data_IF_355537171835
#
_entry.id   IF_355537171835
#
_cell.length_a   1.000
_cell.length_b   1.000
_cell.length_c   1.000
_cell.angle_alpha   90.00
_cell.angle_beta   90.00
_cell.angle_gamma   90.00
#
_symmetry.space_group_name_H-M   'P 1'
#
loop_
_entity.id
_entity.type
_entity.pdbx_description
1 polymer ?
#
# COMPACT_ATOMS: atom_id res chain seq x y z
N UNK A 1 -3.19 1.08 2.15
CA UNK A 1 -3.15 1.95 3.89
C UNK A 1 -2.44 2.81 2.89
N UNK A 2 -2.01 4.17 3.59
CA UNK A 2 -1.31 5.68 3.02
C UNK A 2 -0.60 5.45 4.64
N UNK A 3 0.46 4.40 5.33
CA UNK A 3 1.06 4.69 6.44
C UNK A 3 2.84 5.00 6.25
N UNK A 4 3.23 6.39 5.80
CA UNK A 4 4.61 6.59 5.58
C UNK A 4 5.72 6.20 7.21
N UNK A 5 4.91 6.36 7.97
CA UNK A 5 5.67 6.53 9.60
C UNK A 5 5.93 4.68 9.95
N UNK A 6 4.72 3.93 9.62
CA UNK A 6 4.92 2.37 9.75
C UNK A 6 6.15 2.11 8.79
N UNK A 7 5.69 2.49 7.10
CA UNK A 7 6.77 1.64 6.47
C UNK A 7 8.32 1.89 6.89
N UNK A 8 8.82 3.15 7.55
CA UNK A 8 9.94 3.49 8.47
C UNK A 8 10.50 2.41 9.28
N UNK A 9 10.25 1.35 9.59
CA UNK A 9 10.42 0.21 10.19
C UNK A 9 11.68 -0.50 8.93
N UNK A 10 11.17 -0.81 7.70
CA UNK A 10 12.31 -1.06 6.97
C UNK A 10 12.58 -0.45 5.11
N UNK A 11 11.66 0.90 5.52
CA UNK A 11 11.40 1.74 4.19
C UNK A 11 12.77 2.43 4.49
N UNK A 12 13.73 3.23 3.58
CA UNK A 12 14.43 4.09 3.60
C UNK A 12 13.81 5.25 3.90
N UNK A 13 14.40 6.44 4.58
CA UNK A 13 13.79 7.50 5.30
C UNK A 13 13.48 8.13 4.09
N UNK A 14 14.05 8.77 3.13
CA UNK A 14 13.16 9.26 1.68
C UNK A 14 12.03 8.67 1.54
N UNK A 15 11.31 7.43 2.09
CA UNK A 15 10.41 7.09 1.50
C UNK A 15 9.01 7.34 2.56
N UNK A 16 9.43 7.73 4.07
CA UNK A 16 9.30 8.16 5.20
C UNK A 16 8.62 9.42 4.89
N UNK A 17 9.30 10.34 4.46
CA UNK A 17 9.67 11.79 4.55
C UNK A 17 8.80 12.31 3.08
N UNK A 18 9.10 12.09 1.83
CA UNK A 18 8.24 12.33 0.81
C UNK A 18 7.00 11.60 1.09
N UNK A 19 6.63 10.44 1.44
CA UNK A 19 4.98 9.91 1.30
C UNK A 19 4.45 10.08 2.98
N UNK A 20 4.70 11.59 3.28
CA UNK A 20 3.70 12.04 4.17
C UNK A 20 2.82 13.11 3.40
N UNK A 21 3.11 13.39 3.00
CA UNK A 21 2.21 14.34 1.92
C UNK A 21 1.20 13.55 0.64
N UNK A 22 1.43 12.12 1.03
CA UNK A 22 0.07 11.21 -0.01
C UNK A 22 -0.96 11.47 0.83
N UNK A 23 -1.23 11.37 2.02
CA UNK A 23 -2.46 11.50 2.96
C UNK A 23 -3.60 12.51 2.76
N UNK A 24 -3.01 13.59 2.52
CA UNK A 24 -3.38 15.16 2.25
C UNK A 24 -3.39 15.22 0.08
N UNK A 25 -2.60 14.49 -0.01
CA UNK A 25 -2.60 14.75 -1.72
C UNK A 25 -4.40 13.78 -2.17
N UNK A 26 -3.94 12.11 -1.85
CA UNK A 26 -5.09 11.69 -2.24
C UNK A 26 -6.50 12.25 -1.39
N UNK A 27 -6.90 12.57 -0.42
CA UNK A 27 -7.72 13.61 -0.09
C UNK A 27 -8.37 14.22 -0.40
N UNK A 28 -7.11 15.33 -1.13
CA UNK A 28 -8.26 16.51 -2.16
C UNK A 28 -8.12 16.00 -3.80
N UNK A 29 -7.88 15.02 -3.63
CA UNK A 29 -7.77 14.26 -5.42
C UNK A 29 -9.10 12.91 -5.46
N UNK A 30 -9.19 12.11 -4.32
CA UNK A 30 -10.12 11.14 -4.35
C UNK A 30 -11.32 11.60 -2.85
N UNK A 31 -12.01 10.78 -3.45
CA UNK A 31 -13.40 10.55 -2.00
C UNK A 31 -12.67 9.64 -1.57
N UNK A 32 -13.43 9.08 0.25
CA UNK A 32 -13.28 8.15 0.93
C UNK A 32 -11.94 7.55 1.76
N UNK A 33 -11.33 8.94 1.50
CA UNK A 33 -9.71 8.86 2.11
C UNK A 33 -10.04 9.00 3.36
N UNK A 34 -10.34 7.80 4.92
CA UNK A 34 -10.25 7.35 6.10
C UNK A 34 -9.00 7.51 6.68
N UNK A 35 -9.34 8.81 7.50
CA UNK A 35 -8.35 9.19 8.76
C UNK A 35 -8.39 8.82 10.21
N UNK A 36 -8.35 7.58 10.21
CA UNK A 36 -8.42 6.80 11.39
C UNK A 36 -6.60 6.29 12.15
N UNK A 37 -5.94 6.70 11.68
CA UNK A 37 -4.79 5.98 12.22
C UNK A 37 -4.55 4.70 11.86
N UNK A 38 -3.01 4.25 11.80
CA UNK A 38 -3.33 2.72 11.78
C UNK A 38 -2.52 2.61 13.47
N UNK A 39 -3.09 1.15 13.83
CA UNK A 39 -2.88 0.55 14.99
C UNK A 39 -2.13 -0.65 14.64
N UNK A 40 -0.70 -0.81 15.42
CA UNK A 40 0.20 -1.67 15.32
C UNK A 40 0.33 -2.55 16.52
N UNK A 41 -0.40 -3.74 16.35
CA UNK A 41 -0.54 -5.02 17.19
C UNK A 41 0.77 -6.26 17.31
N UNK A 42 1.17 -6.80 18.26
CA UNK A 42 1.49 -8.07 18.20
C UNK A 42 0.64 -9.25 19.12
N UNK A 43 0.78 -10.28 18.56
CA UNK A 43 0.33 -11.41 19.57
C UNK A 43 0.63 -10.92 20.96
N UNK A 44 -0.25 -11.24 22.22
CA UNK A 44 0.28 -12.02 23.40
C UNK A 44 1.97 -12.07 23.68
N UNK A 45 2.08 -13.51 23.15
CA UNK A 45 3.34 -14.18 23.14
C UNK A 45 4.31 -13.17 22.32
N UNK A 46 4.11 -12.41 21.87
CA UNK A 46 5.08 -11.40 20.24
C UNK A 46 5.25 -10.12 20.76
N UNK A 47 4.97 -9.79 22.37
CA UNK A 47 4.80 -8.44 22.92
C UNK A 47 5.77 -7.63 22.33
N UNK A 48 7.17 -8.20 22.93
CA UNK A 48 8.50 -7.84 22.32
C UNK A 48 9.16 -7.14 20.70
N UNK A 49 7.97 -8.03 19.84
CA UNK A 49 8.17 -7.00 18.39
C UNK A 49 7.50 -5.75 18.37
N UNK A 50 6.55 -5.19 19.37
CA UNK A 50 6.37 -4.16 19.61
C UNK A 50 7.52 -2.99 19.83
N UNK A 51 8.62 -3.29 20.76
CA UNK A 51 9.44 -2.45 21.24
C UNK A 51 10.46 -2.55 20.36
N UNK A 52 10.76 -3.60 19.44
CA UNK A 52 11.68 -3.66 18.24
C UNK A 52 11.03 -2.52 16.88
N UNK A 53 9.73 -2.60 17.13
CA UNK A 53 8.94 -1.78 15.92
C UNK A 53 9.01 -0.53 16.10
N UNK A 54 8.79 0.00 17.50
CA UNK A 54 8.70 1.03 18.23
C UNK A 54 10.00 1.98 17.94
N UNK A 55 11.46 1.53 18.49
CA UNK A 55 12.70 1.93 18.49
C UNK A 55 12.78 1.72 16.71
N UNK A 56 12.49 1.06 15.70
CA UNK A 56 12.77 1.03 14.27
C UNK A 56 11.63 2.40 13.56
N UNK A 57 10.71 2.68 14.08
CA UNK A 57 9.53 3.72 13.68
C UNK A 57 9.67 5.20 14.60
N UNK A 58 8.86 5.98 14.11
CA UNK A 58 8.48 7.14 14.83
C UNK A 58 7.38 7.84 14.42
N UNK A 59 6.84 8.98 15.46
CA UNK A 59 5.25 9.25 15.19
C UNK A 59 4.08 8.56 15.57
N UNK A 60 4.47 7.73 16.70
CA UNK A 60 3.67 6.65 17.06
C UNK A 60 3.36 7.29 18.56
N UNK A 61 2.37 6.75 19.36
CA UNK A 61 2.01 6.40 20.91
C UNK A 61 1.70 5.28 21.47
N UNK A 62 2.34 4.71 22.06
CA UNK A 62 1.82 3.70 23.25
C UNK A 62 0.60 3.70 23.47
N UNK A 63 -0.48 2.80 23.45
CA UNK A 63 -1.91 3.06 23.77
C UNK A 63 -2.30 1.35 24.02
N UNK A 64 -3.20 1.57 24.80
CA UNK A 64 -4.17 0.37 25.07
C UNK A 64 -5.25 0.38 23.37
N UNK A 65 -4.95 -0.78 22.88
CA UNK A 65 -6.03 -0.85 21.93
C UNK A 65 -7.23 -0.92 21.46
N UNK A 66 -7.99 -1.09 23.04
CA UNK A 66 -9.33 -1.31 23.21
C UNK A 66 -10.07 0.01 23.46
N UNK A 67 -9.10 1.12 23.41
CA UNK A 67 -9.55 2.12 24.12
C UNK A 67 -9.77 3.26 22.28
N UNK A 68 -9.07 2.51 21.24
CA UNK A 68 -8.93 3.23 19.74
C UNK A 68 -10.04 1.79 18.80
N UNK A 69 -10.10 0.80 18.99
CA UNK A 69 -10.99 -0.32 18.06
C UNK A 69 -11.70 -1.29 19.45
N UNK A 70 -12.40 -0.61 20.01
CA UNK A 70 -13.52 -1.92 20.41
C UNK A 70 -13.68 -3.34 20.37
N UNK A 71 -13.67 -3.20 19.00
CA UNK A 71 -13.83 -4.43 18.41
C UNK A 71 -12.85 -6.00 19.00
N UNK A 72 -11.37 -5.29 19.31
CA UNK A 72 -10.59 -6.33 20.00
C UNK A 72 -10.57 -5.69 21.47
N UNK A 73 -11.39 -5.71 22.04
CA UNK A 73 -11.85 -5.71 23.75
C UNK A 73 -11.20 -6.79 24.49
N UNK A 74 -9.59 -6.84 25.07
CA UNK A 74 -9.26 -7.89 26.21
C UNK A 74 -7.92 -8.61 25.13
N UNK A 75 -8.16 -8.32 23.88
CA UNK A 75 -7.22 -9.25 23.13
C UNK A 75 -5.38 -8.87 23.07
N UNK A 76 -5.40 -7.60 23.30
CA UNK A 76 -4.49 -6.96 23.17
C UNK A 76 -4.10 -5.66 24.22
N UNK A 77 -2.92 -6.09 24.99
CA UNK A 77 -2.98 -5.25 26.29
C UNK A 77 -1.99 -4.01 26.29
N UNK A 78 -1.10 -4.16 24.71
CA UNK A 78 -0.77 -2.38 24.19
C UNK A 78 -0.35 -2.53 23.15
N UNK A 79 -0.36 -1.34 22.28
CA UNK A 79 -0.26 -1.12 20.94
C UNK A 79 0.57 0.07 20.50
N UNK A 80 0.57 0.46 19.63
CA UNK A 80 1.76 1.41 18.60
C UNK A 80 0.35 2.17 18.08
N UNK A 81 -0.26 2.95 18.45
CA UNK A 81 -1.00 4.26 17.43
C UNK A 81 0.07 5.40 16.64
N UNK A 82 -0.18 5.35 15.54
CA UNK A 82 0.28 5.99 14.49
C UNK A 82 -1.08 6.99 13.93
N UNK A 83 -1.07 8.11 14.35
CA UNK A 83 -2.69 9.11 14.27
C UNK A 83 -2.06 9.90 12.98
N UNK A 84 -1.11 10.31 11.98
CA UNK A 84 -1.41 10.80 11.01
C UNK A 84 -1.16 10.04 9.96
N UNK A 85 -1.78 8.72 10.15
CA UNK A 85 -1.91 7.58 8.80
C UNK A 85 -3.48 7.53 8.47
N UNK A 86 -3.26 6.99 7.55
CA UNK A 86 -4.68 6.64 7.18
C UNK A 86 -4.59 5.53 5.74
N UNK A 87 -6.26 5.67 5.52
CA UNK A 87 -6.52 4.18 4.33
C UNK A 87 -7.55 5.00 3.35
N UNK A 88 -7.24 4.23 2.09
CA UNK A 88 -8.52 4.51 0.98
C UNK A 88 -8.70 2.90 0.57
N UNK A 89 -9.46 2.84 -0.31
CA UNK A 89 -9.99 1.78 -1.44
C UNK A 89 -9.08 1.98 -2.82
N UNK A 90 -8.11 1.74 -2.81
CA UNK A 90 -7.56 1.35 -4.29
C UNK A 90 -8.39 1.51 -5.16
N UNK A 91 -9.34 0.38 -5.30
CA UNK A 91 -10.34 0.33 -6.70
C UNK A 91 -11.02 1.71 -6.78
N UNK A 92 -11.53 2.69 -5.75
CA UNK A 92 -12.02 3.66 -5.63
C UNK A 92 -11.37 4.65 -6.35
N UNK A 93 -10.35 4.69 -5.68
CA UNK A 93 -9.53 6.04 -5.75
C UNK A 93 -8.75 5.88 -7.02
N UNK A 94 -8.44 4.85 -7.77
CA UNK A 94 -8.16 5.01 -9.12
C UNK A 94 -9.38 4.93 -10.08
N UNK A 95 -10.48 4.35 -9.69
CA UNK A 95 -11.59 4.85 -10.66
C UNK A 95 -11.81 6.46 -10.61
N UNK A 96 -11.84 6.91 -9.62
CA UNK A 96 -12.04 8.02 -9.10
C UNK A 96 -11.02 9.24 -9.83
N UNK A 97 -9.85 8.81 -9.79
CA UNK A 97 -8.78 9.62 -10.85
C UNK A 97 -9.18 9.50 -11.73
N UNK A 98 -9.54 8.13 -12.57
CA UNK A 98 -9.55 8.29 -13.79
C UNK A 98 -10.79 9.01 -14.65
N UNK A 99 -11.98 9.34 -13.76
CA UNK A 99 -13.47 10.31 -14.09
C UNK A 99 -12.61 11.14 -13.91
N UNK A 100 -12.08 12.20 -13.19
CA UNK A 100 -11.06 13.34 -13.29
C UNK A 100 -10.54 13.71 -14.17
N UNK A 101 -9.47 12.73 -14.96
CA UNK A 101 -9.16 13.09 -15.92
C UNK A 101 -9.48 12.84 -17.30
N UNK A 102 -10.78 12.49 -17.20
CA UNK A 102 -11.45 12.05 -18.20
C UNK A 102 -12.81 13.73 -18.22
N UNK A 103 -13.28 14.40 -16.80
CA UNK A 103 -13.76 15.44 -16.92
C UNK A 103 -12.52 16.44 -17.35
N UNK A 104 -11.45 16.91 -17.08
CA UNK A 104 -10.47 17.55 -17.19
C UNK A 104 -9.92 17.30 -19.14
N UNK A 105 -10.77 16.91 -19.90
CA UNK A 105 -10.36 16.56 -21.36
C UNK A 105 -9.03 15.17 -21.48
N UNK A 106 -8.70 14.74 -20.46
CA UNK A 106 -7.64 13.81 -20.60
C UNK A 106 -8.45 12.80 -21.45
N UNK A 107 -7.77 12.32 -22.83
CA UNK A 107 -8.39 10.65 -23.54
C UNK A 107 -7.47 9.77 -22.84
N UNK A 108 -8.25 8.55 -22.61
CA UNK A 108 -7.86 6.70 -22.50
C UNK A 108 -8.15 6.10 -24.07
N UNK A 109 -6.91 5.93 -24.47
CA UNK A 109 -6.72 4.99 -26.03
C UNK A 109 -6.27 3.74 -25.48
N UNK A 110 -6.47 2.54 -26.39
CA UNK A 110 -5.59 1.37 -26.47
C UNK A 110 -5.09 2.00 -27.63
N UNK A 111 -3.81 0.60 -27.59
CA UNK A 111 -2.88 0.72 -28.41
C UNK A 111 -1.19 1.15 -28.17
N UNK A 112 -0.98 1.39 -29.26
CA UNK A 112 0.52 1.72 -29.20
C UNK A 112 0.59 3.85 -28.59
N UNK A 113 1.78 3.99 -27.47
CA UNK A 113 1.92 5.29 -27.23
C UNK A 113 2.13 6.05 -28.44
N UNK A 114 2.30 7.63 -28.53
CA UNK A 114 2.66 8.20 -29.54
C UNK A 114 2.83 9.64 -28.99
N UNK A 115 4.25 10.29 -29.28
CA UNK A 115 4.63 11.65 -29.29
C UNK A 115 5.47 11.65 -27.98
N UNK A 116 5.22 12.32 -27.00
CA UNK A 116 6.42 12.18 -25.60
C UNK A 116 5.86 11.23 -25.23
N UNK A 117 7.00 10.00 -24.75
CA UNK A 117 6.08 9.09 -23.81
C UNK A 117 6.59 8.81 -22.17
N UNK A 118 5.77 8.59 -21.87
CA UNK A 118 5.90 8.31 -19.98
C UNK A 118 5.11 7.09 -19.88
N UNK A 119 6.54 6.18 -19.68
CA UNK A 119 5.97 4.71 -19.30
C UNK A 119 5.57 4.39 -18.18
N UNK A 120 4.68 4.05 -17.32
CA UNK A 120 3.94 3.56 -16.18
C UNK A 120 3.14 2.70 -16.09
N UNK A 121 3.84 1.56 -16.74
CA UNK A 121 3.43 0.11 -17.15
C UNK A 121 3.84 -1.14 -15.84
N UNK A 122 4.58 -0.70 -15.03
CA UNK A 122 5.42 -1.29 -14.02
C UNK A 122 5.90 -2.79 -14.29
N UNK A 123 5.76 -3.76 -14.39
CA UNK A 123 6.88 -4.90 -14.24
C UNK A 123 6.37 -5.35 -15.49
N UNK A 124 5.88 -4.90 -16.75
CA UNK A 124 5.90 -5.04 -18.39
C UNK A 124 7.20 -3.80 -18.49
N UNK A 125 7.59 -2.57 -18.20
CA UNK A 125 8.50 -1.93 -18.10
C UNK A 125 9.73 -3.00 -18.77
N UNK A 126 10.05 -4.22 -17.98
CA UNK A 126 11.25 -4.33 -17.69
C UNK A 126 12.21 -5.19 -19.38
N UNK A 127 11.05 -5.26 -20.25
CA UNK A 127 11.95 -4.72 -21.55
C UNK A 127 12.47 -3.94 -21.89
N UNK A 128 12.68 -3.37 -21.29
CA UNK A 128 13.49 -1.61 -21.35
C UNK A 128 14.33 -1.27 -19.73
N UNK A 129 13.83 -2.09 -18.77
CA UNK A 129 14.64 -1.65 -17.91
C UNK A 129 15.11 -3.27 -17.00
N UNK A 130 16.10 -3.46 -16.97
CA UNK A 130 16.40 -5.24 -17.17
C UNK A 130 16.72 -4.86 -15.67
N UNK A 131 16.77 -4.15 -15.04
CA UNK A 131 17.03 -4.57 -13.47
C UNK A 131 15.87 -4.27 -12.63
N UNK A 132 14.73 -4.24 -13.09
CA UNK A 132 13.43 -4.18 -12.53
C UNK A 132 13.07 -5.84 -12.59
N UNK A 133 12.51 -6.02 -10.93
CA UNK A 133 12.71 -7.72 -10.58
C UNK A 133 11.10 -7.31 -10.13
N UNK A 134 10.53 -8.18 -9.84
CA UNK A 134 8.95 -8.50 -9.54
C UNK A 134 8.97 -9.26 -8.14
N UNK A 135 8.26 -8.75 -6.81
CA UNK A 135 7.88 -9.04 -5.64
C UNK A 135 6.51 -8.98 -5.85
N UNK A 136 6.18 -10.41 -6.00
CA UNK A 136 4.85 -10.99 -5.51
C UNK A 136 4.11 -10.66 -4.29
N UNK A 137 3.07 -10.20 -4.21
CA UNK A 137 2.35 -9.91 -3.01
C UNK A 137 0.93 -10.49 -3.27
N UNK A 138 0.57 -11.45 -2.30
CA UNK A 138 -0.92 -12.08 -2.62
C UNK A 138 -1.51 -11.56 -1.19
N UNK A 139 -3.19 -11.20 -1.64
CA UNK A 139 -3.85 -10.75 -0.76
C UNK A 139 -5.20 -11.44 -0.82
N UNK A 140 -6.34 -11.07 0.47
CA UNK A 140 -7.32 -11.76 0.45
C UNK A 140 -8.84 -10.50 0.98
N UNK A 141 -9.60 -10.65 0.50
CA UNK A 141 -10.79 -10.06 0.26
C UNK A 141 -11.47 -10.64 1.11
N UNK A 142 -12.16 -10.10 2.58
CA UNK A 142 -13.29 -10.84 3.29
C UNK A 142 -14.37 -9.99 3.64
N UNK A 143 -15.27 -10.52 3.82
CA UNK A 143 -16.95 -10.10 3.97
C UNK A 143 -16.94 -10.75 5.58
N UNK A 144 -17.11 -9.82 6.56
CA UNK A 144 -16.84 -10.20 7.49
C UNK A 144 -18.30 -9.01 8.31
N UNK A 145 -19.20 -9.14 8.34
CA UNK A 145 -20.41 -8.18 8.92
C UNK A 145 -20.42 -8.08 10.75
N UNK A 146 -19.79 -8.85 10.93
CA UNK A 146 -19.88 -9.26 12.45
C UNK A 146 -18.68 -8.43 13.18
N UNK A 147 -17.44 -7.92 12.31
CA UNK A 147 -16.34 -7.21 12.27
C UNK A 147 -16.85 -6.34 12.35
N UNK A 148 -16.24 -5.04 13.06
CA UNK A 148 -16.59 -3.54 13.15
C UNK A 148 -15.34 -2.60 13.54
N UNK A 149 -14.10 -3.11 12.71
CA UNK A 149 -12.84 -2.61 12.60
C UNK A 149 -12.73 -1.41 11.80
N UNK A 150 -12.42 -0.03 12.26
CA UNK A 150 -12.62 1.12 11.80
C UNK A 150 -11.31 1.74 11.17
N UNK A 151 -9.91 0.82 11.83
CA UNK A 151 -8.74 1.36 11.24
C UNK A 151 -8.10 0.53 10.81
N UNK A 152 -7.30 1.19 10.25
CA UNK A 152 -6.04 -0.12 9.55
C UNK A 152 -5.29 -0.54 11.09
N UNK A 153 -5.20 -1.86 10.68
CA UNK A 153 -3.98 -2.58 11.66
C UNK A 153 -3.37 -3.34 10.99
N UNK A 154 -2.20 -3.23 11.51
CA UNK A 154 -0.90 -3.77 11.05
C UNK A 154 -0.17 -4.51 12.32
N UNK A 155 -0.59 -6.23 12.18
CA UNK A 155 -0.15 -7.04 13.07
C UNK A 155 1.37 -7.39 12.83
N UNK A 156 2.27 -7.30 13.96
CA UNK A 156 3.33 -7.83 13.81
C UNK A 156 3.25 -9.17 13.85
N UNK A 157 3.43 -10.04 12.75
CA UNK A 157 3.55 -11.54 12.71
C UNK A 157 4.66 -11.58 12.64
N UNK A 158 5.56 -13.11 13.26
CA UNK A 158 7.04 -12.87 13.28
C UNK A 158 7.50 -13.56 12.18
N UNK A 159 6.80 -14.42 10.76
CA UNK A 159 7.06 -14.54 9.52
C UNK A 159 6.76 -13.36 8.55
N UNK A 160 6.05 -12.44 9.12
CA UNK A 160 5.84 -11.27 7.75
C UNK A 160 4.75 -10.47 8.15
N UNK A 161 4.25 -9.20 8.08
CA UNK A 161 3.76 -8.10 8.37
C UNK A 161 2.52 -8.74 7.57
N UNK A 162 1.65 -8.63 8.40
CA UNK A 162 -0.07 -8.45 8.02
C UNK A 162 -0.91 -7.13 8.41
N UNK A 163 -1.69 -7.10 7.46
CA UNK A 163 -2.64 -5.68 7.23
C UNK A 163 -3.68 -5.92 6.69
N UNK A 164 -4.84 -5.35 8.07
CA UNK A 164 -5.99 -5.70 7.48
C UNK A 164 -6.35 -4.26 7.59
N UNK A 165 -7.10 -4.07 6.15
CA UNK A 165 -7.70 -2.71 6.01
C UNK A 165 -9.36 -2.62 5.84
N UNK A 166 -9.80 -1.91 6.46
CA UNK A 166 -11.69 -1.69 6.47
C UNK A 166 -11.71 -0.77 4.69
N UNK A 167 -12.87 -1.18 3.96
CA UNK A 167 -13.17 -1.20 2.74
C UNK A 167 -14.98 -0.55 2.95
N UNK A 168 -15.37 -0.53 4.26
CA UNK A 168 -16.36 -0.05 4.38
C UNK A 168 -17.75 -1.58 3.90
N UNK A 169 -18.89 -1.34 4.26
CA UNK A 169 -19.83 -2.37 4.62
C UNK A 169 -19.48 -3.81 4.62
N UNK A 170 -18.86 -3.90 5.98
CA UNK A 170 -18.02 -5.50 6.36
C UNK A 170 -17.15 -5.79 5.48
N UNK A 171 -16.81 -5.25 4.56
CA UNK A 171 -15.56 -5.77 3.89
C UNK A 171 -14.46 -5.49 4.14
N UNK A 172 -13.01 -6.17 4.60
CA UNK A 172 -11.49 -6.08 4.90
C UNK A 172 -10.49 -6.53 3.92
N UNK A 173 -9.57 -6.01 3.43
CA UNK A 173 -8.63 -6.20 3.07
C UNK A 173 -7.74 -6.83 4.02
N UNK A 174 -7.28 -8.18 3.50
CA UNK A 174 -5.90 -9.19 4.30
C UNK A 174 -4.82 -9.28 3.53
N UNK A 175 -3.72 -8.70 4.06
CA UNK A 175 -2.30 -8.69 2.99
C UNK A 175 -1.57 -8.04 3.56
N UNK A 176 -0.24 -8.21 2.68
CA UNK A 176 0.18 -8.91 1.40
C UNK A 176 1.18 -9.97 2.40
N UNK A 177 1.54 -10.90 1.62
CA UNK A 177 2.71 -11.40 1.67
C UNK A 177 4.09 -10.48 0.71
N UNK A 178 5.40 -10.94 0.66
CA UNK A 178 6.24 -10.80 0.04
C UNK A 178 7.01 -11.77 -0.71
N UNK A 179 7.07 -12.17 -1.51
CA UNK A 179 7.72 -12.97 -2.22
C UNK A 179 8.72 -12.72 -3.40
N UNK A 180 9.94 -12.50 -3.49
CA UNK A 180 11.18 -12.80 -4.92
C UNK A 180 9.94 -13.25 -5.73
N UNK A 181 9.24 -13.20 -6.84
CA UNK A 181 8.71 -14.41 -7.78
C UNK A 181 7.97 -13.24 -8.73
N UNK A 182 8.37 -14.11 -10.06
CA UNK A 182 7.91 -13.18 -11.02
C UNK A 182 6.55 -13.90 -11.41
N UNK A 183 6.19 -15.24 -10.55
CA UNK A 183 4.70 -15.77 -10.69
C UNK A 183 3.59 -15.18 -11.22
N UNK A 184 3.04 -15.02 -11.88
CA UNK A 184 1.16 -14.15 -12.17
C UNK A 184 0.15 -14.81 -12.00
N UNK A 185 0.88 -16.03 -11.56
CA UNK A 185 -0.26 -17.15 -11.30
C UNK A 185 -1.09 -16.85 -9.41
N UNK A 186 -2.52 -17.79 -9.73
CA UNK A 186 -3.25 -17.31 -8.55
C UNK A 186 -2.65 -17.37 -7.11
N UNK A 187 -3.23 -17.32 -6.28
CA UNK A 187 -2.64 -17.09 -4.61
C UNK A 187 -2.19 -18.37 -4.47
N UNK A 188 -1.17 -18.75 -3.54
CA UNK A 188 -0.76 -20.11 -2.87
C UNK A 188 -1.69 -20.49 -1.36
N UNK A 189 -1.86 -21.80 -1.73
CA UNK A 189 -2.71 -22.60 -0.49
C UNK A 189 -1.91 -22.08 0.81
N UNK A 190 -0.70 -21.81 1.24
CA UNK A 190 0.19 -20.98 2.36
C UNK A 190 -0.35 -20.17 1.88
N UNK A 191 -0.25 -19.13 1.70
CA UNK A 191 -0.66 -17.64 2.02
C UNK A 191 -2.20 -17.31 2.13
N UNK A 192 -3.02 -18.12 1.90
CA UNK A 192 -4.50 -17.96 2.35
C UNK A 192 -4.68 -18.41 3.47
N UNK A 193 -3.84 -19.74 3.87
CA UNK A 193 -3.94 -20.22 5.42
C UNK A 193 -3.24 -19.07 6.19
N UNK A 194 -1.49 -18.75 5.74
CA UNK A 194 -1.06 -17.60 6.68
C UNK A 194 -2.25 -16.63 7.20
N UNK A 195 -2.63 -15.96 5.97
CA UNK A 195 -3.64 -14.23 6.35
C UNK A 195 -4.73 -14.76 7.22
N UNK A 196 -5.15 -15.81 6.75
CA UNK A 196 -6.69 -15.98 7.45
C UNK A 196 -6.51 -16.24 8.81
N UNK A 197 -4.86 -17.41 9.08
CA UNK A 197 -4.78 -17.07 10.60
C UNK A 197 -4.15 -15.86 11.22
N UNK A 198 -3.71 -14.86 10.58
CA UNK A 198 -3.67 -13.34 11.30
C UNK A 198 -4.23 -13.13 11.22
N UNK A 199 -5.61 -12.84 10.50
CA UNK A 199 -6.87 -12.45 10.77
C UNK A 199 -7.94 -12.67 11.85
N UNK A 200 -7.89 -13.63 12.24
CA UNK A 200 -8.29 -14.37 13.44
C UNK A 200 -7.82 -14.13 14.18
N UNK A 201 -6.21 -13.97 14.47
CA UNK A 201 -5.71 -13.89 15.80
C UNK A 201 -6.43 -12.36 16.08
N UNK A 202 -6.13 -11.38 14.98
CA UNK A 202 -6.94 -10.00 15.69
C UNK A 202 -8.37 -10.37 16.09
N UNK A 203 -9.27 -10.74 15.57
CA UNK A 203 -10.64 -10.76 15.98
C UNK A 203 -11.30 -12.04 15.34
N UNK A 204 -11.93 -12.95 16.27
CA UNK A 204 -12.03 -14.44 15.59
C UNK A 204 -13.44 -14.23 14.68
N UNK A 205 -14.38 -13.03 14.61
CA UNK A 205 -15.52 -12.99 13.89
C UNK A 205 -14.57 -13.11 11.96
N UNK A 206 -13.45 -12.87 12.03
CA UNK A 206 -13.03 -13.36 9.98
C UNK A 206 -13.03 -14.65 10.27
N UNK A 207 -12.94 -15.48 10.97
CA UNK A 207 -13.08 -17.07 10.63
C UNK A 207 -14.98 -17.43 10.47
N UNK A 208 -15.51 -16.78 10.66
CA UNK A 208 -17.09 -16.40 9.97
C UNK A 208 -17.05 -15.54 8.83
N UNK A 209 -16.74 -14.98 8.45
CA UNK A 209 -16.31 -14.15 7.32
C UNK A 209 -16.34 -14.76 5.87
N UNK A 210 -17.00 -14.38 4.56
CA UNK A 210 -16.86 -14.86 3.56
C UNK A 210 -15.62 -14.42 2.89
N UNK A 211 -14.86 -15.44 1.92
CA UNK A 211 -13.70 -14.83 0.93
C UNK A 211 -14.25 -14.83 0.16
N UNK A 212 -14.29 -13.69 -0.46
CA UNK A 212 -14.77 -12.76 -1.37
C UNK A 212 -13.93 -12.80 -2.65
N UNK A 213 -12.70 -12.23 -2.94
CA UNK A 213 -11.71 -12.47 -3.51
C UNK A 213 -10.13 -13.02 -2.98
N UNK A 214 -9.83 -13.53 -3.63
CA UNK A 214 -8.17 -14.08 -3.35
C UNK A 214 -7.45 -13.22 -4.77
N UNK A 215 -6.52 -12.12 -4.91
CA UNK A 215 -5.69 -11.98 -5.30
C UNK A 215 -3.87 -11.91 -5.40
N UNK A 216 -3.10 -11.97 -6.80
CA UNK A 216 -2.22 -11.77 -6.71
C UNK A 216 -1.08 -10.92 -7.11
N UNK A 217 0.10 -9.68 -7.37
CA UNK A 217 0.47 -8.54 -7.81
C UNK A 217 1.34 -9.14 -7.88
N UNK A 218 1.95 -8.81 -9.23
CA UNK A 218 3.82 -7.89 -9.27
C UNK A 218 4.07 -7.22 -9.07
N UNK A 219 4.51 -6.56 -8.12
CA UNK A 219 5.57 -5.33 -7.55
C UNK A 219 6.08 -4.90 -8.32
N UNK A 220 6.68 -3.80 -9.01
CA UNK A 220 7.86 -3.46 -9.48
C UNK A 220 8.88 -3.18 -9.16
N UNK A 221 10.40 -3.38 -8.65
CA UNK A 221 11.22 -3.15 -7.62
C UNK A 221 12.57 -3.00 -8.80
N UNK A 222 12.76 -2.06 -7.91
CA UNK A 222 14.61 -1.87 -8.41
C UNK A 222 15.16 -2.18 -7.18
N UNK A 223 16.62 -2.70 -7.65
CA UNK A 223 17.48 -3.46 -6.50
C UNK A 223 17.58 -3.31 -5.07
N UNK A 224 17.74 -1.65 -5.10
CA UNK A 224 17.73 -0.34 -3.88
C UNK A 224 16.16 -0.39 -3.31
N UNK A 225 14.95 -1.31 -3.89
CA UNK A 225 13.67 -0.92 -3.34
C UNK A 225 12.80 0.72 -3.29
N UNK A 226 14.07 1.11 -4.31
CA UNK A 226 13.45 2.89 -3.87
C UNK A 226 12.69 3.04 -5.49
N UNK A 227 11.85 4.07 -5.95
CA UNK A 227 11.56 3.89 -7.22
C UNK A 227 12.08 5.33 -7.82
N UNK A 228 12.36 5.28 -9.15
CA UNK A 228 13.26 6.14 -9.84
C UNK A 228 12.20 6.65 -10.98
N UNK A 229 12.45 7.39 -11.24
CA UNK A 229 12.59 8.82 -13.04
C UNK A 229 13.87 8.09 -13.92
N UNK A 230 13.46 7.32 -15.12
CA UNK A 230 14.60 6.98 -15.80
C UNK A 230 14.40 7.52 -17.03
N UNK A 231 15.11 8.15 -17.91
CA UNK A 231 15.30 7.98 -19.37
C UNK A 231 15.86 7.11 -19.99
N UNK A 232 15.25 6.61 -21.07
CA UNK A 232 16.13 5.38 -21.93
C UNK A 232 15.46 5.75 -23.37
N UNK A 233 16.26 5.86 -24.43
CA UNK A 233 16.10 6.50 -25.64
C UNK A 233 15.29 7.50 -25.05
N UNK A 234 13.96 7.32 -26.08
CA UNK A 234 13.07 8.55 -25.88
C UNK A 234 12.02 8.66 -24.69
N UNK A 235 12.40 7.41 -24.31
CA UNK A 235 10.85 7.65 -22.90
C UNK A 235 11.52 7.32 -21.98
N UNK A 236 10.31 8.24 -20.93
CA UNK A 236 10.83 8.72 -19.65
C UNK A 236 10.37 7.45 -18.84
N UNK A 237 10.24 6.69 -17.99
CA UNK A 237 9.79 5.43 -17.35
C UNK A 237 9.83 5.78 -15.42
N UNK A 238 8.54 6.01 -15.41
CA UNK A 238 8.42 6.23 -13.69
C UNK A 238 8.07 4.91 -12.92
N UNK A 239 8.75 4.20 -12.65
CA UNK A 239 9.06 2.84 -11.94
C UNK A 239 9.57 2.63 -10.88
N UNK A 240 9.54 1.30 -10.46
CA UNK A 240 9.94 0.61 -9.27
C UNK A 240 9.47 1.12 -7.79
N UNK A 241 8.44 1.43 -7.30
CA UNK A 241 7.69 2.09 -6.33
C UNK A 241 7.56 0.64 -5.44
N UNK A 242 7.55 -0.36 -5.72
CA UNK A 242 7.94 -1.67 -4.81
C UNK A 242 6.70 -1.64 -4.05
N UNK A 243 6.46 -1.54 -2.50
CA UNK A 243 4.82 -1.62 -1.85
C UNK A 243 4.50 -0.28 -1.55
N UNK A 244 5.18 0.91 -2.08
CA UNK A 244 4.92 1.94 -1.90
C UNK A 244 4.09 3.10 -2.82
N UNK A 245 3.89 2.23 -3.83
CA UNK A 245 3.07 2.39 -5.11
C UNK A 245 2.00 4.15 -5.13
N UNK A 246 0.84 3.69 -3.47
CA UNK A 246 0.58 5.08 -3.16
C UNK A 246 0.52 6.28 -2.44
N UNK A 247 1.98 5.53 -1.81
CA UNK A 247 2.74 6.70 -1.08
C UNK A 247 3.46 7.58 -1.55
N UNK A 248 3.99 7.15 -2.91
CA UNK A 248 5.33 7.77 -3.76
C UNK A 248 4.43 8.37 -4.79
N UNK A 249 3.14 8.16 -5.82
CA UNK A 249 2.69 8.06 -6.80
C UNK A 249 2.72 9.71 -6.91
N UNK A 250 2.27 10.19 -5.74
CA UNK A 250 2.17 12.25 -5.52
C UNK A 250 3.35 12.63 -5.39
N UNK A 251 4.18 12.37 -4.79
CA UNK A 251 5.60 12.47 -5.12
C UNK A 251 6.33 12.57 -5.86
N UNK A 252 6.42 11.69 -6.96
CA UNK A 252 6.95 11.00 -8.01
C UNK A 252 6.22 11.99 -9.30
N UNK A 253 4.74 11.79 -9.36
CA UNK A 253 4.25 12.52 -10.22
C UNK A 253 4.70 14.40 -10.55
N UNK A 254 5.17 14.67 -8.89
CA UNK A 254 5.35 16.32 -9.38
C UNK A 254 6.81 16.77 -9.38
N UNK A 255 7.56 15.50 -8.91
CA UNK A 255 9.12 15.76 -9.48
C UNK A 255 8.72 15.19 -10.98
N UNK A 256 8.04 14.45 -11.41
CA UNK A 256 8.32 14.46 -13.00
C UNK A 256 7.35 15.88 -13.85
N UNK A 257 6.83 16.08 -13.44
CA UNK A 257 6.20 17.40 -13.50
C UNK A 257 7.16 18.77 -14.02
N UNK A 258 7.95 18.76 -12.86
CA UNK A 258 9.34 19.56 -12.43
C UNK A 258 10.39 19.14 -13.42
N UNK A 259 10.53 18.36 -14.14
CA UNK A 259 11.74 17.50 -14.78
C UNK A 259 10.87 18.05 -16.53
N UNK A 260 9.56 17.75 -16.60
CA UNK A 260 8.76 17.93 -17.75
C UNK A 260 9.01 20.14 -17.98
N UNK A 261 8.84 20.40 -16.88
CA UNK A 261 8.62 21.88 -17.24
C UNK A 261 10.17 22.60 -17.23
N UNK A 262 11.11 21.87 -17.05
CA UNK A 262 12.56 22.36 -16.95
C UNK A 262 13.21 21.88 -17.75
N UNK A 263 12.70 21.74 -19.42
CA UNK A 263 13.36 21.18 -20.75
C UNK A 263 12.97 22.45 -21.28
N UNK A 264 13.86 23.07 -21.80
CA UNK A 264 13.64 24.21 -23.01
C UNK A 264 12.47 23.95 -24.13
N UNK A 265 11.42 24.68 -24.17
CA UNK A 265 10.72 24.70 -25.14
C UNK A 265 11.59 24.67 -26.79
N UNK A 266 12.60 23.74 -27.09
CA UNK A 266 13.28 23.68 -28.36
C UNK A 266 12.40 22.34 -29.11
N UNK A 267 12.37 22.80 -30.05
CA UNK A 267 11.38 21.88 -31.19
C UNK A 267 9.90 22.00 -30.98
N UNK A 268 9.13 23.02 -31.47
CA UNK A 268 8.47 22.79 -32.45
C UNK A 268 8.69 23.97 -33.38
#
# INVERSE_FOLDING_TARGET
MLAPYCEGESAPEVIVARGQSAVDWWAAHVPDVTRRGTLVLAAPRDAGELDRFARATRGHGWVTPDALEPAISGRFARGLFFAAEAHLDPRAALTALRMRLLAAGVAFRDGPARGRVVDCTGIAARAALSDLRAVRGEMLELHAPDVTLTRSIRLLHPRFPVYIVPRGAGRYMVGATMVESDDAGGITARAVMELLSAAYTVHPGFAEGEVITTTAGLRPSFPNNLPAIRHVDDVIHVNGMYRHGFLMAPALALDLVSVLAKEPAHAH
#
